data_IF_505392320951
#
_entry.id   IF_505392320951
#
_cell.length_a   1.000
_cell.length_b   1.000
_cell.length_c   1.000
_cell.angle_alpha   90.00
_cell.angle_beta   90.00
_cell.angle_gamma   90.00
#
_symmetry.space_group_name_H-M   'P 1'
#
loop_
_entity.id
_entity.type
_entity.pdbx_description
1 polymer ?
#
# COMPACT_ATOMS: atom_id res chain seq x y z
N UNK A 1 20.12 -4.82 -2.62
CA UNK A 1 20.37 -3.65 -2.02
C UNK A 1 20.00 -3.28 -0.83
N UNK A 2 20.32 -3.18 0.69
CA UNK A 2 19.68 -2.33 1.44
C UNK A 2 20.70 -1.54 1.88
N UNK A 3 20.58 -0.61 2.28
CA UNK A 3 20.89 0.97 3.07
C UNK A 3 20.12 1.94 3.88
N UNK A 4 20.84 2.62 4.48
CA UNK A 4 19.99 3.73 5.21
C UNK A 4 20.68 4.73 5.45
N UNK A 5 20.44 6.21 5.42
CA UNK A 5 21.40 7.37 5.90
C UNK A 5 20.63 7.63 7.55
N UNK A 6 21.08 7.36 8.31
CA UNK A 6 20.27 8.02 9.51
C UNK A 6 20.75 9.56 9.63
N UNK A 7 19.89 10.46 10.28
CA UNK A 7 20.03 12.11 10.47
C UNK A 7 19.13 12.25 11.23
N UNK A 8 19.57 13.65 12.10
CA UNK A 8 19.23 14.57 13.27
C UNK A 8 19.42 15.87 12.62
N UNK A 9 19.73 16.91 13.97
CA UNK A 9 20.02 18.26 14.02
C UNK A 9 21.93 18.38 14.11
N UNK A 10 21.96 20.19 13.90
CA UNK A 10 23.31 19.99 14.21
C UNK A 10 24.01 20.19 15.64
N UNK A 11 22.80 19.78 16.31
CA UNK A 11 23.13 19.92 17.68
C UNK A 11 22.53 18.45 18.30
N UNK A 12 23.04 17.83 17.58
CA UNK A 12 22.67 16.14 18.32
C UNK A 12 23.55 15.55 18.22
N UNK A 13 23.38 14.22 18.83
CA UNK A 13 24.59 13.27 18.92
C UNK A 13 25.69 13.36 17.68
N UNK A 14 24.45 13.18 16.16
CA UNK A 14 25.18 13.23 14.96
C UNK A 14 23.95 13.85 14.08
N UNK A 15 24.93 14.66 12.82
CA UNK A 15 24.02 15.02 11.78
C UNK A 15 23.38 14.02 10.52
N UNK A 16 24.69 13.39 10.18
CA UNK A 16 24.50 12.06 9.46
C UNK A 16 25.18 10.90 9.71
N UNK A 17 24.52 9.38 9.99
CA UNK A 17 25.05 8.27 10.05
C UNK A 17 25.02 7.33 8.52
N UNK A 18 26.57 7.04 7.86
CA UNK A 18 25.55 6.52 6.49
C UNK A 18 26.02 4.84 6.81
N UNK A 19 24.97 4.26 6.78
CA UNK A 19 25.39 2.54 6.41
C UNK A 19 25.07 2.53 5.33
N UNK A 20 26.51 1.58 4.45
CA UNK A 20 26.57 1.21 3.58
C UNK A 20 25.71 0.05 2.77
N UNK A 21 25.05 0.25 1.22
CA UNK A 21 24.43 -0.36 0.72
C UNK A 21 25.15 -1.99 0.96
N UNK A 22 24.40 -3.05 0.98
CA UNK A 22 24.83 -4.41 1.45
C UNK A 22 23.65 -5.50 0.30
N UNK A 23 24.40 -6.37 0.21
CA UNK A 23 24.08 -7.19 -1.12
C UNK A 23 22.72 -8.58 0.19
N UNK A 24 23.39 -8.64 1.27
CA UNK A 24 22.79 -9.53 2.59
C UNK A 24 21.40 -8.42 3.31
N UNK A 25 20.28 -9.18 3.53
CA UNK A 25 19.41 -8.70 4.14
C UNK A 25 19.36 -8.71 5.63
N UNK A 26 19.82 -10.08 6.08
CA UNK A 26 20.34 -9.97 7.56
C UNK A 26 21.68 -8.50 7.95
N UNK A 27 22.43 -8.55 7.24
CA UNK A 27 23.57 -7.50 7.77
C UNK A 27 22.35 -6.05 7.98
N UNK A 28 21.69 -5.66 6.77
CA UNK A 28 20.89 -4.67 6.80
C UNK A 28 20.43 -4.61 7.99
N UNK A 29 19.21 -5.32 8.43
CA UNK A 29 18.62 -6.09 9.69
C UNK A 29 19.28 -5.86 10.89
N UNK A 30 20.60 -6.40 10.97
CA UNK A 30 21.45 -6.28 12.24
C UNK A 30 21.93 -4.70 12.46
N UNK A 31 22.09 -3.71 11.30
CA UNK A 31 22.37 -2.73 11.66
C UNK A 31 21.42 -1.59 11.96
N UNK A 32 19.98 -2.15 11.23
CA UNK A 32 18.44 -1.61 11.65
C UNK A 32 18.02 -1.47 13.57
N UNK A 33 18.41 -2.91 13.92
CA UNK A 33 18.07 -3.30 15.11
C UNK A 33 19.29 -2.06 15.86
N UNK A 34 20.25 -1.50 15.40
CA UNK A 34 20.98 -0.89 16.31
C UNK A 34 20.37 0.43 16.63
N UNK A 35 19.62 0.44 15.73
CA UNK A 35 18.98 2.23 15.34
C UNK A 35 18.21 2.23 16.65
N UNK A 36 18.59 3.44 17.73
CA UNK A 36 17.59 3.93 18.26
C UNK A 36 16.95 5.37 17.69
N UNK A 37 15.64 5.55 18.09
CA UNK A 37 15.16 6.88 18.17
C UNK A 37 15.70 7.94 19.09
N UNK A 38 16.35 8.80 19.62
CA UNK A 38 16.42 9.31 20.42
C UNK A 38 16.39 11.19 20.36
N UNK A 39 16.84 11.82 20.83
CA UNK A 39 16.78 13.25 20.68
C UNK A 39 15.86 14.23 19.66
N UNK A 40 14.81 14.45 20.68
CA UNK A 40 13.30 14.85 19.17
C UNK A 40 12.91 15.94 20.97
N UNK A 41 12.09 16.86 20.11
CA UNK A 41 11.78 18.28 20.80
C UNK A 41 11.76 19.39 20.02
N UNK A 42 12.63 19.25 19.58
CA UNK A 42 13.48 20.95 18.66
C UNK A 42 12.37 20.06 17.09
N UNK A 43 12.41 20.97 16.41
CA UNK A 43 12.01 20.93 14.96
C UNK A 43 12.21 22.58 14.34
N UNK A 44 13.12 22.54 13.13
CA UNK A 44 13.63 21.63 11.85
C UNK A 44 14.43 20.52 12.23
N UNK A 45 14.57 19.65 11.05
CA UNK A 45 15.98 18.51 11.40
C UNK A 45 16.53 18.65 10.13
N UNK A 46 17.81 18.17 10.43
CA UNK A 46 18.52 18.35 8.83
C UNK A 46 18.61 17.39 8.06
N UNK A 47 17.18 17.46 7.19
CA UNK A 47 17.23 16.59 6.19
C UNK A 47 18.10 16.25 4.71
N UNK A 48 18.71 18.27 4.63
CA UNK A 48 19.13 18.45 3.65
C UNK A 48 20.76 17.61 3.76
N UNK A 49 21.14 17.13 4.97
CA UNK A 49 22.23 16.15 4.95
C UNK A 49 22.16 15.59 4.66
N UNK A 50 21.63 14.54 4.80
CA UNK A 50 21.07 13.43 4.77
C UNK A 50 21.26 13.18 3.32
N UNK A 51 20.37 13.98 2.52
CA UNK A 51 20.13 14.21 0.82
C UNK A 51 21.48 14.12 0.42
N UNK A 52 22.65 15.02 0.64
CA UNK A 52 23.41 15.74 0.57
C UNK A 52 24.60 13.93 0.37
N UNK A 53 24.09 13.04 1.98
CA UNK A 53 24.80 11.81 1.71
C UNK A 53 24.03 10.64 1.00
N UNK A 54 22.82 10.79 0.63
CA UNK A 54 21.93 9.63 0.33
C UNK A 54 22.53 9.68 -1.18
N UNK A 55 22.98 10.90 -1.60
CA UNK A 55 23.48 11.37 -3.34
C UNK A 55 25.23 11.05 -3.48
N UNK A 56 25.63 11.26 -2.61
CA UNK A 56 26.94 11.71 -3.02
C UNK A 56 27.50 10.41 -2.25
N UNK A 57 27.61 9.65 -0.80
CA UNK A 57 28.23 9.05 0.11
C UNK A 57 27.48 7.76 -0.10
N UNK A 58 26.28 7.35 -0.83
CA UNK A 58 26.09 5.95 -1.07
C UNK A 58 26.49 5.81 -2.31
N UNK A 59 26.78 4.65 -2.68
CA UNK A 59 27.02 3.80 -3.66
C UNK A 59 26.44 3.43 -4.53
N UNK A 60 25.57 3.78 -5.10
CA UNK A 60 24.42 3.49 -6.04
C UNK A 60 24.45 2.76 -7.23
N UNK A 61 24.43 1.63 -7.39
CA UNK A 61 24.62 0.83 -8.73
C UNK A 61 24.10 1.72 -10.23
N UNK A 62 24.75 1.65 -11.19
CA UNK A 62 24.12 2.50 -12.24
C UNK A 62 23.55 1.04 -13.05
N UNK A 63 23.67 0.02 -13.33
CA UNK A 63 22.76 -0.58 -13.64
C UNK A 63 21.43 -1.43 -12.66
N UNK A 64 20.50 -0.76 -12.18
CA UNK A 64 20.02 -1.21 -11.60
C UNK A 64 18.63 -0.07 -11.61
N UNK A 65 17.48 -0.63 -10.57
CA UNK A 65 16.61 0.10 -10.18
C UNK A 65 16.90 0.72 -8.88
N UNK A 66 16.78 1.85 -8.92
CA UNK A 66 17.59 2.77 -7.49
C UNK A 66 15.96 3.93 -6.60
N UNK A 67 15.77 3.18 -5.95
CA UNK A 67 14.58 3.46 -4.97
C UNK A 67 15.27 3.95 -2.92
N UNK A 68 14.76 5.30 -3.09
CA UNK A 68 15.10 5.60 -1.41
C UNK A 68 13.39 5.88 -1.06
N UNK A 69 13.60 5.93 0.42
CA UNK A 69 12.58 6.06 1.31
C UNK A 69 12.44 6.98 2.14
N UNK A 70 12.33 8.01 2.62
CA UNK A 70 12.43 8.98 3.41
C UNK A 70 11.33 9.18 4.33
N UNK A 71 11.60 8.90 5.68
CA UNK A 71 10.79 8.93 6.65
C UNK A 71 10.86 10.03 7.73
N UNK A 72 9.63 10.55 8.04
CA UNK A 72 10.26 12.19 9.25
C UNK A 72 8.33 12.56 8.85
N UNK A 73 9.03 12.71 10.67
CA UNK A 73 7.82 14.19 11.53
C UNK A 73 8.45 14.95 11.10
N UNK A 74 9.57 15.59 10.66
CA UNK A 74 9.76 16.97 10.85
C UNK A 74 10.01 17.65 9.56
N UNK A 75 10.15 18.95 9.70
CA UNK A 75 10.23 19.69 8.25
C UNK A 75 11.62 19.99 7.95
N UNK A 76 12.24 19.98 7.13
CA UNK A 76 13.63 20.46 7.10
C UNK A 76 13.99 21.64 7.26
N UNK A 77 15.40 22.08 8.02
CA UNK A 77 16.29 22.88 7.91
C UNK A 77 16.40 23.52 6.80
N UNK A 78 15.87 24.80 6.32
CA UNK A 78 16.34 25.25 4.94
C UNK A 78 16.95 26.73 5.05
N UNK A 79 17.04 26.93 6.68
CA UNK A 79 17.44 28.24 6.72
C UNK A 79 19.44 28.20 7.00
N UNK A 80 19.83 26.86 6.87
CA UNK A 80 21.44 26.38 7.57
C UNK A 80 22.13 27.27 6.43
N UNK A 81 21.63 27.80 4.82
CA UNK A 81 22.52 28.36 4.08
C UNK A 81 23.57 27.14 3.25
N UNK A 82 23.18 25.65 3.70
CA UNK A 82 24.07 24.88 3.18
C UNK A 82 24.21 24.71 1.56
N UNK A 83 25.49 24.47 1.06
CA UNK A 83 25.66 24.69 -0.10
C UNK A 83 25.13 23.68 -1.44
N UNK A 84 24.57 22.71 -0.68
CA UNK A 84 23.97 21.43 -1.22
C UNK A 84 22.90 21.33 -0.71
N UNK A 85 21.65 21.65 -1.29
CA UNK A 85 20.07 21.75 -0.70
C UNK A 85 19.36 20.70 -1.15
N UNK A 86 18.49 20.01 -0.91
CA UNK A 86 17.32 19.52 -1.32
C UNK A 86 17.09 19.67 -2.84
N UNK A 87 17.04 20.66 -3.57
CA UNK A 87 16.70 21.18 -4.51
C UNK A 87 17.92 20.71 -5.51
N UNK A 88 19.38 20.71 -5.22
CA UNK A 88 20.83 19.50 -5.78
C UNK A 88 20.15 18.71 -5.67
N UNK A 89 19.63 18.05 -4.57
CA UNK A 89 19.52 16.67 -4.35
C UNK A 89 18.66 15.70 -5.10
N UNK A 90 17.28 16.85 -5.48
CA UNK A 90 16.36 16.60 -6.77
C UNK A 90 16.95 16.28 -8.08
N UNK A 91 17.68 17.22 -8.40
CA UNK A 91 18.20 17.63 -9.71
C UNK A 91 19.17 15.78 -9.76
N UNK A 92 20.20 15.96 -8.69
CA UNK A 92 21.13 14.85 -8.55
C UNK A 92 20.60 13.34 -8.93
N UNK A 93 19.29 13.17 -7.87
CA UNK A 93 18.85 11.73 -8.02
C UNK A 93 18.16 11.83 -9.48
N UNK A 94 17.32 12.63 -9.84
CA UNK A 94 16.69 12.44 -11.42
C UNK A 94 17.51 12.05 -12.42
N UNK A 95 18.43 12.87 -11.84
CA UNK A 95 19.85 12.72 -13.44
C UNK A 95 20.13 11.05 -13.29
N UNK A 96 20.63 10.66 -11.85
CA UNK A 96 21.20 9.50 -11.55
C UNK A 96 19.81 8.72 -12.09
N UNK A 97 18.65 8.45 -12.01
CA UNK A 97 17.40 8.17 -12.05
C UNK A 97 17.00 7.00 -10.24
N UNK A 98 16.96 7.81 -9.53
CA UNK A 98 16.86 7.32 -8.06
C UNK A 98 15.25 8.01 -8.15
N UNK A 99 14.50 7.38 -7.43
CA UNK A 99 13.08 7.74 -6.94
C UNK A 99 13.45 8.19 -5.60
N UNK A 100 12.81 8.81 -4.75
CA UNK A 100 12.60 9.70 -3.57
C UNK A 100 11.07 9.32 -3.47
N UNK A 101 11.21 8.24 -2.77
CA UNK A 101 9.12 8.24 -1.57
C UNK A 101 9.55 9.21 -0.78
N UNK A 102 9.05 9.32 -0.23
CA UNK A 102 8.69 10.39 1.09
C UNK A 102 7.53 10.03 1.88
N UNK A 103 7.35 9.53 2.92
CA UNK A 103 6.69 9.45 4.27
C UNK A 103 6.81 10.51 4.88
N UNK A 104 5.50 11.15 5.13
CA UNK A 104 5.14 12.03 6.18
C UNK A 104 4.32 11.07 7.42
N UNK A 105 5.31 11.30 8.89
CA UNK A 105 4.58 10.80 10.17
C UNK A 105 4.07 11.81 10.67
N UNK A 106 3.09 11.19 12.01
CA UNK A 106 2.18 12.10 12.45
C UNK A 106 2.58 13.56 13.23
N UNK A 107 2.32 14.31 12.79
CA UNK A 107 3.03 16.04 13.81
C UNK A 107 3.21 16.38 12.65
N UNK A 108 3.90 16.09 11.37
CA UNK A 108 4.55 16.42 10.19
C UNK A 108 3.83 18.20 10.11
N UNK A 109 3.63 19.30 9.98
CA UNK A 109 3.08 20.38 9.73
C UNK A 109 3.23 20.76 8.30
N UNK A 110 2.54 21.44 7.83
CA UNK A 110 2.10 21.81 6.14
C UNK A 110 3.77 21.89 5.14
N UNK A 111 4.28 22.85 5.53
CA UNK A 111 5.64 23.59 5.03
C UNK A 111 6.99 22.13 5.11
N UNK A 112 6.81 21.44 6.21
CA UNK A 112 7.42 20.22 5.97
C UNK A 112 7.26 19.13 5.00
N UNK A 113 5.59 18.85 4.74
CA UNK A 113 4.67 18.40 3.57
C UNK A 113 5.00 18.84 2.50
N UNK A 114 5.52 20.22 2.16
CA UNK A 114 5.32 20.88 0.98
C UNK A 114 6.64 20.06 0.05
N UNK A 115 7.52 20.69 1.02
CA UNK A 115 9.24 19.79 0.66
C UNK A 115 9.01 18.55 0.10
N UNK A 116 8.63 17.30 0.90
CA UNK A 116 8.67 16.13 0.86
C UNK A 116 7.59 15.66 -0.63
N UNK A 117 6.45 16.63 -1.01
CA UNK A 117 5.51 16.54 -1.73
C UNK A 117 6.69 17.28 -3.59
N UNK A 118 7.43 17.88 -3.24
CA UNK A 118 7.99 18.18 -4.04
C UNK A 118 9.28 17.47 -4.34
N UNK A 119 9.95 16.58 -3.18
CA UNK A 119 11.01 15.61 -4.04
C UNK A 119 10.57 14.52 -4.40
N UNK A 120 8.94 14.21 -3.77
CA UNK A 120 8.58 12.61 -4.28
C UNK A 120 8.17 13.70 -5.58
N UNK A 121 7.52 14.27 -6.38
CA UNK A 121 6.85 14.32 -7.71
C UNK A 121 8.24 14.79 -8.64
N UNK A 122 9.51 15.85 -8.09
CA UNK A 122 10.28 15.84 -8.86
C UNK A 122 11.42 14.86 -9.42
N UNK A 123 10.89 13.73 -8.01
CA UNK A 123 11.62 12.29 -8.57
C UNK A 123 10.93 11.57 -9.47
N UNK A 124 9.57 11.39 -9.60
CA UNK A 124 8.52 10.55 -10.60
C UNK A 124 8.04 9.76 -9.54
N UNK A 125 8.26 10.03 -8.23
CA UNK A 125 7.88 9.13 -6.67
C UNK A 125 6.56 9.68 -5.91
N UNK A 126 5.87 8.61 -5.60
CA UNK A 126 5.08 9.17 -4.79
C UNK A 126 5.41 9.84 -3.08
N UNK A 127 4.12 10.81 -2.70
CA UNK A 127 4.49 11.02 -1.16
C UNK A 127 3.73 10.22 -0.35
N UNK A 128 3.80 9.72 0.74
CA UNK A 128 3.16 8.75 1.71
C UNK A 128 2.93 9.45 2.75
N UNK A 129 1.52 9.61 3.34
CA UNK A 129 1.88 9.86 4.65
C UNK A 129 1.26 8.91 5.73
N UNK A 130 1.27 8.67 7.44
CA UNK A 130 0.52 7.57 8.26
C UNK A 130 -0.63 8.76 8.57
N UNK A 131 -1.94 8.12 8.72
CA UNK A 131 -2.84 8.05 9.82
C UNK A 131 -2.84 7.35 10.83
N UNK A 132 -2.80 8.03 11.79
CA UNK A 132 -2.53 7.58 13.41
C UNK A 132 -4.25 6.78 13.87
N UNK A 133 -4.80 5.96 13.02
CA UNK A 133 -6.52 5.38 13.70
C UNK A 133 -7.37 6.62 13.69
N UNK A 134 -7.01 7.39 13.43
CA UNK A 134 -7.90 8.70 13.86
C UNK A 134 -9.58 8.97 12.98
N UNK A 135 -10.22 8.96 14.50
CA UNK A 135 -11.95 9.34 14.52
C UNK A 135 -12.10 11.01 14.76
N UNK A 136 -12.63 11.20 13.67
CA UNK A 136 -12.81 12.10 13.53
C UNK A 136 -11.80 13.79 13.10
N UNK A 137 -12.47 14.80 12.79
CA UNK A 137 -11.31 15.94 12.48
C UNK A 137 -10.52 16.01 10.71
N UNK A 138 -11.56 15.03 9.80
CA UNK A 138 -10.83 16.02 8.41
C UNK A 138 -11.10 17.40 8.51
N UNK A 139 -11.87 17.52 9.32
CA UNK A 139 -12.20 19.04 9.28
C UNK A 139 -11.50 19.69 11.01
N UNK A 140 -10.34 20.15 11.15
CA UNK A 140 -9.54 20.33 12.09
C UNK A 140 -9.90 21.34 13.08
N UNK A 141 -9.68 21.26 14.41
CA UNK A 141 -10.42 21.76 15.72
C UNK A 141 -9.81 21.28 16.83
N UNK A 142 -8.62 20.72 16.94
CA UNK A 142 -7.74 21.23 18.13
C UNK A 142 -6.28 21.41 17.93
N UNK A 143 -5.45 21.95 18.49
CA UNK A 143 -3.57 22.54 18.66
C UNK A 143 -2.92 21.44 18.05
N UNK A 144 -2.50 20.93 17.07
CA UNK A 144 -0.99 19.79 16.57
C UNK A 144 -2.08 19.03 16.27
N UNK A 145 -3.34 18.48 16.01
CA UNK A 145 -4.05 17.48 15.35
C UNK A 145 -4.16 18.05 14.13
N UNK A 146 -4.32 17.04 13.09
CA UNK A 146 -4.32 16.90 11.43
C UNK A 146 -3.29 17.66 10.78
N UNK A 147 -2.59 16.97 9.67
CA UNK A 147 -3.49 16.51 8.53
C UNK A 147 -3.64 17.46 7.42
N UNK A 148 -2.85 18.17 7.15
CA UNK A 148 -2.84 18.78 5.84
C UNK A 148 -3.48 18.46 4.01
N UNK A 149 -4.15 17.62 4.15
CA UNK A 149 -4.59 16.78 3.08
C UNK A 149 -5.35 17.54 2.39
N UNK A 150 -5.02 17.68 0.99
CA UNK A 150 -5.79 18.62 -0.02
C UNK A 150 -7.11 16.98 -0.75
N UNK A 151 -8.02 17.54 -0.21
CA UNK A 151 -9.59 16.48 -0.67
C UNK A 151 -9.20 14.81 -0.07
N UNK A 152 -10.54 14.40 -0.68
CA UNK A 152 -11.13 12.93 -0.48
C UNK A 152 -10.12 12.19 -1.68
N UNK A 153 -8.74 12.61 -2.05
CA UNK A 153 -8.48 11.63 -3.00
C UNK A 153 -7.04 11.11 -2.29
N UNK A 154 -7.61 10.51 -1.30
CA UNK A 154 -6.18 9.06 -0.97
C UNK A 154 -6.56 7.80 -0.43
N UNK A 155 -6.07 6.99 -0.63
CA UNK A 155 -6.10 5.56 -0.37
C UNK A 155 -5.49 5.28 0.94
N UNK A 156 -6.41 4.85 2.30
CA UNK A 156 -5.19 4.39 3.50
C UNK A 156 -5.14 2.47 3.35
N UNK A 157 -3.91 2.73 3.53
CA UNK A 157 -3.90 1.05 3.41
C UNK A 157 -2.59 0.89 4.79
N UNK A 158 -1.86 -0.39 4.60
CA UNK A 158 -1.01 -0.70 5.98
C UNK A 158 0.45 -0.30 4.97
N UNK A 159 1.07 1.07 5.70
CA UNK A 159 2.65 1.63 5.22
C UNK A 159 3.30 0.55 4.43
N UNK A 160 3.81 -0.71 4.83
CA UNK A 160 4.37 -2.00 4.50
C UNK A 160 3.86 -2.50 3.21
N UNK A 161 2.58 -2.40 2.95
CA UNK A 161 1.92 -2.70 1.62
C UNK A 161 2.09 -1.72 0.72
N UNK A 162 2.05 -0.26 0.93
CA UNK A 162 2.10 0.52 -0.12
C UNK A 162 3.30 0.83 -0.39
N UNK A 163 4.73 0.49 0.37
CA UNK A 163 6.01 0.50 0.11
C UNK A 163 6.30 -0.69 -1.00
N UNK A 164 5.70 -1.99 -0.49
CA UNK A 164 5.88 -3.14 -1.34
C UNK A 164 5.36 -2.66 -2.28
N UNK A 165 4.11 -2.48 -2.49
CA UNK A 165 3.61 -2.07 -4.07
C UNK A 165 4.28 -0.79 -4.74
N UNK A 166 4.61 -0.16 -4.44
CA UNK A 166 5.59 0.63 -5.26
C UNK A 166 7.33 0.26 -5.37
N UNK A 167 7.73 -0.07 -4.68
CA UNK A 167 8.69 -1.33 -4.89
C UNK A 167 8.29 -2.02 -6.35
N UNK A 168 7.55 -3.00 -6.15
CA UNK A 168 7.56 -3.53 -7.76
C UNK A 168 6.97 -3.19 -8.45
N UNK A 169 5.67 -1.84 -8.77
CA UNK A 169 5.43 -0.98 -9.67
C UNK A 169 6.87 -0.43 -10.24
N UNK A 170 8.42 -0.38 -10.03
CA UNK A 170 9.08 0.48 -10.04
C UNK A 170 10.18 -0.70 -11.32
N UNK A 171 10.14 -2.33 -10.25
CA UNK A 171 10.50 -3.21 -11.03
C UNK A 171 10.15 -3.66 -11.83
N UNK A 172 8.67 -3.14 -12.05
CA UNK A 172 7.64 -4.11 -13.54
C UNK A 172 8.32 -3.46 -14.80
N UNK A 173 8.27 -1.76 -14.78
CA UNK A 173 8.39 -0.75 -15.27
C UNK A 173 10.04 -0.87 -15.71
N UNK A 174 11.07 -1.66 -15.19
CA UNK A 174 12.12 -1.40 -15.25
C UNK A 174 12.29 -2.87 -16.13
N UNK A 175 11.79 -3.96 -15.90
CA UNK A 175 12.06 -4.75 -16.77
C UNK A 175 10.92 -5.19 -17.39
N UNK A 176 10.36 -4.17 -18.09
CA UNK A 176 9.57 -3.76 -19.44
C UNK A 176 8.37 -5.20 -19.37
N UNK A 177 7.64 -5.38 -18.57
CA UNK A 177 6.84 -6.25 -18.12
C UNK A 177 5.78 -4.91 -18.07
N UNK A 178 4.81 -5.17 -18.81
CA UNK A 178 3.62 -3.93 -18.10
C UNK A 178 2.70 -4.88 -17.00
N UNK A 179 1.96 -4.20 -15.75
CA UNK A 179 1.52 -4.70 -15.14
C UNK A 179 -0.24 -5.03 -16.11
N UNK A 180 -0.67 -5.88 -16.04
CA UNK A 180 -1.87 -6.09 -17.01
C UNK A 180 -2.88 -5.30 -15.49
N UNK A 181 -2.98 -4.43 -15.75
CA UNK A 181 -4.19 -2.73 -15.15
C UNK A 181 -3.42 -1.93 -14.11
N UNK A 182 -3.14 -0.80 -15.12
CA UNK A 182 -2.59 0.37 -14.54
C UNK A 182 -3.16 1.19 -13.60
N UNK A 183 -4.32 0.72 -12.99
CA UNK A 183 -4.71 2.12 -12.31
C UNK A 183 -5.22 1.61 -11.24
N UNK A 184 -4.86 2.86 -9.85
CA UNK A 184 -4.98 2.57 -8.84
C UNK A 184 -6.06 1.98 -8.14
N UNK A 185 -7.55 1.30 -9.02
CA UNK A 185 -8.66 1.15 -8.35
C UNK A 185 -9.20 0.47 -10.47
N UNK A 186 -9.63 -0.38 -9.93
CA UNK A 186 -10.40 -0.88 -10.95
C UNK A 186 -11.77 -0.54 -10.90
N UNK A 187 -11.92 0.37 -11.88
CA UNK A 187 -13.22 1.12 -12.12
C UNK A 187 -14.05 0.58 -13.12
N UNK A 188 -15.16 -0.34 -13.08
CA UNK A 188 -16.71 -0.26 -13.73
C UNK A 188 -17.61 0.65 -13.63
N UNK A 189 -17.58 1.16 -14.81
CA UNK A 189 -18.46 2.14 -15.89
C UNK A 189 -19.53 1.70 -16.48
N UNK A 190 -20.91 1.34 -16.33
CA UNK A 190 -21.67 1.14 -17.31
C UNK A 190 -21.79 1.58 -18.70
N UNK A 191 -21.23 0.96 -19.30
CA UNK A 191 -21.34 1.42 -21.36
C UNK A 191 -22.85 0.89 -21.87
N UNK A 192 -23.24 1.83 -22.34
CA UNK A 192 -24.59 1.74 -22.74
C UNK A 192 -25.06 0.69 -23.81
N UNK A 193 -24.19 0.45 -24.32
CA UNK A 193 -23.81 -0.78 -26.00
C UNK A 193 -23.61 -2.43 -25.22
N UNK A 194 -23.21 -2.35 -23.73
CA UNK A 194 -22.77 -3.88 -23.17
C UNK A 194 -23.45 -4.07 -22.14
N UNK A 195 -24.41 -5.63 -21.65
CA UNK A 195 -24.85 -5.58 -21.08
C UNK A 195 -23.93 -5.44 -19.67
N UNK A 196 -24.55 -5.50 -18.57
CA UNK A 196 -23.79 -5.00 -17.06
C UNK A 196 -23.41 -6.20 -16.46
N UNK A 197 -24.00 -7.52 -16.92
CA UNK A 197 -22.77 -8.39 -16.41
C UNK A 197 -21.70 -8.83 -17.34
N UNK A 198 -21.24 -8.19 -18.63
CA UNK A 198 -20.27 -8.32 -19.40
C UNK A 198 -18.93 -7.19 -18.42
N UNK A 199 -19.78 -6.24 -17.92
CA UNK A 199 -18.68 -4.96 -17.66
C UNK A 199 -18.19 -5.73 -16.33
N UNK A 200 -19.52 -6.28 -15.54
CA UNK A 200 -18.94 -7.08 -14.16
C UNK A 200 -18.13 -8.02 -14.32
N UNK A 201 -18.16 -8.85 -15.20
CA UNK A 201 -17.04 -10.23 -15.54
C UNK A 201 -15.93 -10.00 -15.62
N UNK A 202 -15.59 -9.06 -16.67
CA UNK A 202 -14.20 -7.86 -17.16
C UNK A 202 -14.11 -7.74 -16.01
N UNK A 203 -14.24 -7.04 -15.06
CA UNK A 203 -13.51 -6.10 -13.43
C UNK A 203 -13.41 -7.07 -12.58
N UNK A 204 -14.21 -8.04 -12.34
CA UNK A 204 -13.65 -9.28 -11.43
C UNK A 204 -12.69 -9.96 -11.93
N UNK A 205 -12.63 -10.46 -13.01
CA UNK A 205 -11.24 -11.11 -13.94
C UNK A 205 -10.34 -10.32 -13.60
N UNK A 206 -10.13 -8.89 -14.01
CA UNK A 206 -8.95 -8.06 -14.06
C UNK A 206 -8.37 -8.05 -12.27
N UNK A 207 -9.58 -7.87 -11.17
CA UNK A 207 -9.25 -8.18 -10.17
C UNK A 207 -8.74 -9.42 -9.05
N UNK A 208 -9.12 -10.41 -9.81
CA UNK A 208 -8.15 -11.73 -9.49
C UNK A 208 -6.73 -11.75 -10.18
N UNK A 209 -6.69 -11.19 -11.60
CA UNK A 209 -6.07 -11.14 -11.97
C UNK A 209 -4.43 -10.17 -10.88
N UNK A 210 -4.97 -8.85 -11.08
CA UNK A 210 -4.35 -8.37 -10.32
C UNK A 210 -3.79 -8.71 -9.01
N UNK A 211 -4.64 -9.34 -7.77
CA UNK A 211 -4.22 -9.76 -7.23
C UNK A 211 -2.98 -10.74 -7.13
N UNK A 212 -3.06 -11.79 -8.42
CA UNK A 212 -1.83 -12.07 -8.38
C UNK A 212 -0.56 -11.88 -8.62
N UNK A 213 -0.67 -10.81 -9.84
CA UNK A 213 0.00 -9.83 -9.87
C UNK A 213 1.03 -9.11 -9.16
N UNK A 214 0.41 -8.68 -8.04
CA UNK A 214 0.69 -7.99 -6.90
C UNK A 214 1.15 -8.28 -5.67
N UNK A 215 0.77 -9.76 -5.55
CA UNK A 215 0.77 -10.49 -4.57
C UNK A 215 2.61 -10.58 -4.02
N UNK A 216 2.72 -10.30 -3.04
CA UNK A 216 4.18 -9.89 -2.09
C UNK A 216 5.17 -11.15 -2.14
N UNK A 217 4.27 -12.37 -2.86
CA UNK A 217 5.35 -13.69 -2.96
C UNK A 217 4.89 -14.18 -4.32
N UNK A 218 5.36 -15.01 -5.07
CA UNK A 218 5.36 -15.84 -6.17
C UNK A 218 4.06 -16.43 -5.46
N UNK A 219 3.16 -16.38 -6.57
CA UNK A 219 2.21 -17.87 -6.07
C UNK A 219 2.45 -19.23 -7.37
N UNK A 220 2.66 -19.96 -7.08
CA UNK A 220 2.90 -21.21 -7.55
C UNK A 220 1.44 -21.90 -8.85
N UNK A 221 1.60 -22.53 -10.07
CA UNK A 221 0.64 -22.74 -10.28
C UNK A 221 -0.25 -23.87 -9.68
N UNK A 222 -1.77 -23.73 -10.04
CA UNK A 222 -2.35 -24.43 -9.29
C UNK A 222 -1.96 -24.37 -7.41
N UNK A 223 -2.13 -23.65 -7.23
CA UNK A 223 -2.28 -23.39 -5.77
C UNK A 223 -3.66 -23.26 -5.08
N UNK A 224 -3.57 -24.04 -3.67
CA UNK A 224 -4.49 -24.24 -3.19
C UNK A 224 -5.33 -22.83 -2.42
N UNK A 225 -6.80 -22.46 -3.25
CA UNK A 225 -7.04 -21.27 -2.68
C UNK A 225 -8.48 -21.13 -2.43
N UNK A 226 -9.41 -20.60 -1.15
CA UNK A 226 -10.87 -20.51 -1.39
C UNK A 226 -11.03 -18.75 -1.19
N UNK A 227 -11.94 -18.69 -1.28
CA UNK A 227 -12.62 -17.38 -1.48
C UNK A 227 -14.08 -16.96 -0.82
N UNK A 228 -14.24 -16.03 0.42
CA UNK A 228 -15.13 -15.87 0.95
C UNK A 228 -16.44 -15.27 0.43
N UNK A 229 -16.97 -15.09 1.42
CA UNK A 229 -18.28 -14.37 0.51
C UNK A 229 -17.89 -12.77 0.83
N UNK A 230 -18.80 -11.71 0.13
CA UNK A 230 -18.33 -10.24 -0.20
C UNK A 230 -18.91 -9.70 1.60
N UNK A 231 -17.79 -9.61 2.19
CA UNK A 231 -18.93 -9.04 3.58
C UNK A 231 -19.34 -7.49 2.85
N UNK A 232 -20.46 -6.64 3.84
CA UNK A 232 -20.49 -5.49 3.76
C UNK A 232 -21.23 -5.08 5.56
N UNK A 233 -21.41 -3.88 5.79
CA UNK A 233 -21.60 -3.37 7.19
C UNK A 233 -22.47 -3.06 7.35
N UNK A 234 -23.26 -2.52 6.11
CA UNK A 234 -25.01 -2.10 6.01
C UNK A 234 -25.42 -3.27 5.80
N UNK A 235 -27.15 -3.16 6.29
CA UNK A 235 -28.07 -4.09 6.16
C UNK A 235 -28.40 -3.55 4.47
N UNK A 236 -28.33 -2.62 3.56
CA UNK A 236 -29.01 -2.12 2.74
C UNK A 236 -27.98 -2.82 1.41
N UNK A 237 -26.36 -3.43 2.01
CA UNK A 237 -25.79 -3.67 0.70
C UNK A 237 -25.63 -4.97 0.63
N UNK A 238 -26.42 -5.69 1.74
CA UNK A 238 -26.66 -7.62 1.52
C UNK A 238 -26.59 -8.07 -0.12
N UNK A 239 -28.10 -7.62 -0.65
CA UNK A 239 -28.08 -7.76 -1.72
C UNK A 239 -26.96 -7.41 -3.25
N UNK A 240 -26.57 -6.42 -2.62
CA UNK A 240 -25.33 -6.02 -3.82
C UNK A 240 -23.94 -7.07 -3.60
N UNK A 241 -23.96 -6.95 -2.04
CA UNK A 241 -22.79 -8.17 -1.83
C UNK A 241 -22.80 -9.68 -2.52
N UNK A 242 -24.11 -10.12 -2.03
CA UNK A 242 -24.34 -11.59 -2.52
C UNK A 242 -24.50 -11.51 -4.13
N UNK A 243 -24.67 -10.75 -4.88
CA UNK A 243 -24.75 -10.54 -6.35
C UNK A 243 -23.16 -10.17 -6.67
N UNK A 244 -22.15 -9.47 -6.04
CA UNK A 244 -21.22 -9.16 -6.58
C UNK A 244 -20.08 -10.38 -5.98
N UNK A 245 -20.35 -10.80 -5.31
CA UNK A 245 -19.68 -12.37 -4.44
C UNK A 245 -19.88 -13.60 -5.55
N UNK A 246 -20.93 -13.56 -6.02
CA UNK A 246 -21.02 -14.42 -7.29
C UNK A 246 -20.28 -14.48 -8.56
N UNK A 247 -20.48 -13.22 -8.99
CA UNK A 247 -19.34 -12.50 -10.20
C UNK A 247 -18.02 -13.00 -9.83
N UNK A 248 -17.57 -12.49 -8.45
CA UNK A 248 -16.32 -12.53 -8.20
C UNK A 248 -16.09 -14.07 -7.94
N UNK A 249 -16.51 -15.33 -7.18
CA UNK A 249 -16.70 -16.49 -7.69
C UNK A 249 -16.28 -17.26 -8.98
N UNK A 250 -17.04 -16.34 -9.70
CA UNK A 250 -17.11 -16.93 -10.87
C UNK A 250 -15.76 -16.47 -11.63
N UNK A 251 -15.42 -15.40 -11.90
CA UNK A 251 -14.11 -14.51 -11.89
C UNK A 251 -12.59 -15.66 -11.39
N UNK A 252 -12.93 -15.95 -10.16
CA UNK A 252 -12.13 -16.66 -9.23
C UNK A 252 -12.07 -18.35 -10.24
N UNK A 253 -13.21 -18.82 -10.42
CA UNK A 253 -13.20 -19.94 -10.98
C UNK A 253 -12.20 -20.57 -12.48
N UNK A 254 -12.72 -19.26 -13.00
CA UNK A 254 -11.76 -19.31 -14.33
C UNK A 254 -10.30 -19.07 -14.38
N UNK A 255 -9.77 -18.86 -13.11
CA UNK A 255 -8.25 -18.52 -13.25
C UNK A 255 -7.62 -20.09 -13.16
N UNK A 256 -6.52 -20.27 -13.64
CA UNK A 256 -5.46 -20.86 -13.33
C UNK A 256 -4.33 -21.65 -12.82
N UNK A 257 -4.37 -19.88 -11.70
CA UNK A 257 -2.85 -20.13 -10.90
C UNK A 257 -3.51 -20.85 -9.99
N UNK A 258 -4.75 -20.43 -9.38
CA UNK A 258 -5.68 -21.30 -8.32
C UNK A 258 -6.69 -22.48 -8.34
N UNK A 259 -6.27 -23.09 -7.41
CA UNK A 259 -7.13 -24.25 -7.22
C UNK A 259 -8.12 -24.24 -6.27
N UNK A 260 -9.18 -23.80 -6.81
CA UNK A 260 -10.54 -23.70 -6.10
C UNK A 260 -10.56 -24.50 -4.88
N UNK A 261 -10.69 -24.62 -3.47
CA UNK A 261 -11.31 -25.07 -2.79
C UNK A 261 -12.84 -24.91 -2.58
N UNK A 262 -13.72 -25.72 -2.29
CA UNK A 262 -15.00 -25.55 -1.67
C UNK A 262 -15.15 -26.62 -1.03
N UNK A 263 -16.39 -26.30 0.05
CA UNK A 263 -16.66 -26.99 1.02
C UNK A 263 -18.43 -26.74 0.86
N UNK A 264 -18.71 -27.80 0.97
CA UNK A 264 -20.41 -27.91 0.69
C UNK A 264 -20.93 -27.01 1.50
N UNK A 265 -20.49 -27.19 3.26
CA UNK A 265 -21.08 -26.80 4.39
C UNK A 265 -20.40 -25.13 4.97
N UNK A 266 -19.74 -24.51 4.08
CA UNK A 266 -19.40 -23.09 4.10
C UNK A 266 -20.09 -22.42 5.60
N UNK A 267 -21.21 -21.93 4.62
CA UNK A 267 -21.91 -20.91 5.91
C UNK A 267 -22.03 -21.52 7.05
N UNK A 268 -22.62 -22.97 7.16
CA UNK A 268 -22.92 -24.02 8.50
C UNK A 268 -21.18 -23.18 9.38
N UNK A 269 -20.33 -23.56 8.96
CA UNK A 269 -19.04 -23.00 9.60
C UNK A 269 -18.64 -21.92 9.81
N UNK A 270 -18.90 -20.93 8.77
CA UNK A 270 -18.91 -19.30 9.25
C UNK A 270 -20.27 -18.98 10.98
N UNK A 271 -21.46 -19.72 10.62
CA UNK A 271 -22.23 -19.44 11.60
C UNK A 271 -21.86 -20.74 12.81
N UNK A 272 -21.35 -21.50 12.63
CA UNK A 272 -21.56 -22.44 13.94
C UNK A 272 -20.11 -22.09 15.01
N UNK A 273 -19.01 -21.30 14.02
CA UNK A 273 -18.36 -20.67 14.78
C UNK A 273 -18.49 -19.33 15.36
N UNK A 274 -19.62 -18.99 15.79
CA UNK A 274 -20.36 -17.44 15.88
C UNK A 274 -19.27 -16.50 15.39
N UNK A 275 -18.57 -16.54 13.99
CA UNK A 275 -18.38 -15.01 13.26
C UNK A 275 -19.17 -14.37 13.26
N UNK A 276 -19.62 -13.61 13.96
CA UNK A 276 -20.04 -12.23 13.49
C UNK A 276 -19.05 -11.61 12.44
N UNK A 277 -19.40 -11.51 11.14
CA UNK A 277 -18.32 -10.87 10.73
C UNK A 277 -18.98 -9.78 10.36
N UNK A 278 -18.97 -8.75 11.30
CA UNK A 278 -18.84 -6.97 10.68
C UNK A 278 -17.86 -6.57 11.20
N UNK A 279 -17.19 -5.90 10.15
CA UNK A 279 -16.56 -4.38 9.87
C UNK A 279 -15.26 -5.16 10.15
N UNK A 280 -14.70 -4.69 8.85
CA UNK A 280 -13.35 -4.85 8.71
C UNK A 280 -12.52 -5.98 9.01
N UNK A 281 -12.63 -6.88 7.54
CA UNK A 281 -11.57 -8.09 7.70
C UNK A 281 -10.98 -8.58 8.66
N UNK A 282 -11.17 -8.99 9.82
CA UNK A 282 -10.23 -9.74 10.82
C UNK A 282 -9.36 -11.00 9.91
N UNK A 283 -8.38 -10.38 9.55
CA UNK A 283 -7.47 -11.27 8.81
C UNK A 283 -7.27 -12.74 9.78
N UNK A 284 -7.24 -12.58 10.67
CA UNK A 284 -6.96 -13.94 11.30
C UNK A 284 -7.98 -14.62 11.51
N UNK A 285 -9.45 -13.68 11.65
CA UNK A 285 -10.35 -15.14 11.37
C UNK A 285 -10.56 -15.49 9.96
N UNK A 286 -10.45 -14.97 9.00
CA UNK A 286 -10.16 -15.44 6.86
C UNK A 286 -9.08 -16.54 7.10
N UNK A 287 -8.17 -16.16 7.92
CA UNK A 287 -7.14 -17.46 8.01
C UNK A 287 -7.38 -18.53 9.03
N UNK A 288 -8.03 -18.55 9.81
CA UNK A 288 -8.73 -19.36 10.66
C UNK A 288 -9.63 -20.36 9.56
N UNK A 289 -10.89 -20.08 9.15
CA UNK A 289 -11.76 -20.41 8.13
C UNK A 289 -11.13 -20.73 6.83
N UNK A 290 -9.66 -20.53 6.46
CA UNK A 290 -8.38 -20.87 5.28
C UNK A 290 -7.80 -22.11 5.72
N UNK A 291 -7.70 -22.46 7.19
CA UNK A 291 -7.00 -23.50 7.90
C UNK A 291 -8.18 -24.46 7.76
N UNK A 292 -8.76 -24.36 8.20
CA UNK A 292 -10.08 -25.05 8.18
C UNK A 292 -10.42 -25.83 6.83
N UNK A 293 -10.67 -24.70 5.72
CA UNK A 293 -10.66 -25.50 4.59
C UNK A 293 -9.81 -26.29 3.75
N UNK A 294 -8.45 -25.84 4.56
CA UNK A 294 -7.10 -26.77 3.60
C UNK A 294 -7.11 -25.68 2.54
N UNK A 295 -6.72 -24.28 2.65
CA UNK A 295 -6.39 -23.73 1.79
C UNK A 295 -5.05 -22.95 1.90
N UNK A 296 -4.24 -22.72 0.97
CA UNK A 296 -3.28 -21.97 1.36
C UNK A 296 -3.02 -20.52 1.03
N UNK A 297 -4.03 -20.07 0.17
CA UNK A 297 -4.06 -18.56 -0.05
C UNK A 297 -5.45 -18.40 0.36
N UNK A 298 -5.92 -17.52 0.76
CA UNK A 298 -7.62 -17.11 0.91
C UNK A 298 -7.79 -15.63 0.24
N UNK A 299 -8.75 -15.79 -0.12
CA UNK A 299 -9.47 -13.68 -0.85
C UNK A 299 -10.53 -13.86 0.02
N UNK A 300 -10.35 -12.56 0.85
CA UNK A 300 -11.40 -12.21 1.55
C UNK A 300 -11.60 -10.62 1.30
N UNK A 301 -13.01 -10.11 0.83
CA UNK A 301 -13.21 -9.16 0.26
C UNK A 301 -14.49 -8.00 1.16
N UNK A 302 -14.75 -7.27 1.04
CA UNK A 302 -15.58 -5.59 1.64
C UNK A 302 -16.33 -5.53 0.82
N UNK A 303 -17.22 -5.06 0.95
CA UNK A 303 -17.83 -3.87 0.08
C UNK A 303 -18.63 -2.57 1.21
N UNK A 304 -18.16 -1.37 0.46
CA UNK A 304 -18.49 -0.09 0.90
C UNK A 304 -20.13 0.58 -0.02
N UNK A 305 -20.38 1.45 0.35
CA UNK A 305 -21.33 2.38 -0.68
C UNK A 305 -20.63 4.00 0.01
N UNK A 306 -20.41 4.86 -1.23
CA UNK A 306 -19.59 5.82 -1.46
C UNK A 306 -20.88 6.42 -2.18
N UNK A 307 -21.35 8.16 -2.24
CA UNK A 307 -22.19 8.89 -2.80
C UNK A 307 -22.53 8.60 -4.44
N UNK A 308 -21.21 8.17 -5.26
CA UNK A 308 -21.58 7.58 -6.41
C UNK A 308 -21.50 6.24 -7.09
N UNK A 309 -20.35 5.32 -5.99
CA UNK A 309 -20.57 4.39 -6.44
C UNK A 309 -20.41 3.57 -5.31
N UNK A 310 -20.46 1.69 -5.71
CA UNK A 310 -19.55 1.44 -4.29
C UNK A 310 -18.19 1.09 -4.33
N UNK A 311 -17.36 0.76 -3.33
CA UNK A 311 -15.96 0.21 -3.20
C UNK A 311 -15.94 -1.25 -2.39
N UNK A 312 -15.43 -1.79 -3.40
CA UNK A 312 -15.10 -3.53 -3.05
C UNK A 312 -13.29 -3.16 -2.62
N UNK A 313 -13.24 -3.60 -1.87
CA UNK A 313 -11.86 -3.94 -1.55
C UNK A 313 -11.60 -5.99 -1.54
N UNK A 314 -10.94 -6.39 -2.41
CA UNK A 314 -10.51 -7.34 -2.52
C UNK A 314 -9.18 -7.94 -1.99
N UNK A 315 -9.03 -8.43 -0.97
CA UNK A 315 -7.32 -8.94 -0.29
C UNK A 315 -7.03 -10.38 -0.40
N UNK A 316 -6.20 -10.53 -0.85
CA UNK A 316 -5.16 -11.82 -0.83
C UNK A 316 -4.45 -11.88 0.16
N UNK A 317 -4.13 -13.37 0.98
CA UNK A 317 -4.17 -13.93 2.27
C UNK A 317 -2.95 -14.71 2.28
N UNK A 318 -2.24 -14.99 2.48
CA UNK A 318 -1.64 -16.36 3.25
C UNK A 318 -1.89 -16.79 4.35
N UNK A 319 -2.52 -18.48 4.22
CA UNK A 319 -2.96 -18.53 5.36
C UNK A 319 -2.05 -18.99 6.48
N UNK A 320 -1.05 -19.44 5.92
CA UNK A 320 0.46 -19.92 7.33
C UNK A 320 1.06 -18.86 7.70
N UNK A 321 0.94 -17.88 7.00
CA UNK A 321 1.82 -16.75 7.87
C UNK A 321 0.80 -15.93 8.58
N UNK A 322 -0.70 -15.74 7.76
CA UNK A 322 -1.46 -14.65 8.60
C UNK A 322 -1.09 -13.03 7.56
N UNK A 323 -0.36 -13.18 6.45
CA UNK A 323 -0.14 -11.97 5.89
C UNK A 323 -0.98 -11.51 4.86
N UNK A 324 -0.94 -10.35 4.49
CA UNK A 324 -1.64 -9.86 3.29
C UNK A 324 -0.94 -9.78 2.24
N UNK A 325 -0.82 -10.61 1.28
CA UNK A 325 0.12 -10.47 -0.06
C UNK A 325 -0.49 -9.74 -0.43
N UNK A 326 -1.79 -9.16 -1.43
CA UNK A 326 -1.79 -8.08 -2.05
C UNK A 326 -3.28 -7.68 -1.83
N UNK A 327 -3.54 -6.36 -2.22
CA UNK A 327 -5.38 -5.79 -2.11
C UNK A 327 -5.26 -5.24 -3.69
N UNK A 328 -6.53 -5.25 -3.94
CA UNK A 328 -7.28 -5.03 -5.18
C UNK A 328 -8.66 -3.77 -4.84
N UNK A 329 -8.77 -2.52 -4.89
CA UNK A 329 -9.66 -1.86 -5.12
C UNK A 329 -10.43 -1.39 -6.30
N UNK A 330 -11.59 -1.78 -6.09
CA UNK A 330 -12.98 -1.97 -7.51
C UNK A 330 -13.54 -0.75 -7.05
N UNK A 331 -13.79 0.05 -8.29
CA UNK A 331 -15.28 1.14 -7.90
C UNK A 331 -16.05 0.45 -8.93
N UNK A 332 -17.68 -0.05 -8.69
CA UNK A 332 -18.64 0.18 -9.25
C UNK A 332 -19.69 1.00 -9.44
N UNK A 333 -19.73 1.11 -10.53
CA UNK A 333 -20.88 2.03 -10.63
C UNK A 333 -22.18 1.85 -10.08
N UNK A 334 -23.32 2.31 -9.23
CA UNK A 334 -23.89 2.15 -8.62
C UNK A 334 -25.49 1.08 -9.61
N UNK A 335 -25.37 1.58 -10.86
CA UNK A 335 -26.03 1.09 -12.16
C UNK A 335 -26.07 -0.47 -12.41
N UNK A 336 -25.01 -0.72 -12.20
CA UNK A 336 -24.91 -2.41 -12.05
C UNK A 336 -24.22 -2.66 -10.86
N UNK A 337 -25.06 -2.26 -9.79
CA UNK A 337 -25.82 -3.33 -8.39
C UNK A 337 -27.18 -3.36 -8.91
N UNK A 338 -27.72 -4.27 -7.93
CA UNK A 338 -29.19 -4.18 -8.17
C UNK A 338 -29.89 -3.89 -6.82
#
# INVERSE_FOLDING_TARGET
RYGMVLYKDTKDAYITKVIPLTDTLLAFQKQLFEVTADGGGDSPEDLQAALDDAMNKIKWRKNGVRLAFIITDAPPHLDYKQPYTYVSALKDAKRKGIKLFTIGTGGLPIDGEYVLRQISQYTYANYVFLTYGEKGESDGGAPGSVSHHTGENFQTDKLEAIIIRKVKEELHNYLGKPLSGGDEYLEATKIETEENKITLDKLFTRAISQLQDYSSIKIPQNTPAAILPIMCSKEALKVNAEYFSANLMYAFSLNQTFRAIERKNLQKLIEEQKLQLTGFIDISKAVEVGKIMGAEMMIASELFEQEDCFELYVKLLNVKTAEVLSVTKTKIDKSLGL
#
